data_IF_979779878870
#
_entry.id   IF_979779878870
#
_cell.length_a   1.000
_cell.length_b   1.000
_cell.length_c   1.000
_cell.angle_alpha   90.00
_cell.angle_beta   90.00
_cell.angle_gamma   90.00
#
_symmetry.space_group_name_H-M   'P 1'
#
loop_
_entity.id
_entity.type
_entity.pdbx_description
1 polymer ?
#
# COMPACT_ATOMS: atom_id res chain seq x y z
N UNK A 1 -0.38 -21.49 -8.55
CA UNK A 1 -0.43 -21.27 -6.65
C UNK A 1 0.30 -20.42 -6.30
N UNK A 2 -0.77 -19.38 -5.65
CA UNK A 2 -0.95 -18.14 -5.04
C UNK A 2 0.36 -18.18 -4.26
N UNK A 3 1.67 -18.35 -5.03
CA UNK A 3 2.77 -18.74 -3.79
C UNK A 3 3.53 -17.47 -3.30
N UNK A 4 4.00 -16.61 -4.71
CA UNK A 4 4.17 -15.16 -4.68
C UNK A 4 3.35 -14.70 -3.34
N UNK A 5 2.19 -14.56 -3.08
CA UNK A 5 0.95 -14.19 -2.27
C UNK A 5 1.47 -14.49 -0.97
N UNK A 6 1.80 -15.74 -0.45
CA UNK A 6 1.53 -16.37 0.13
C UNK A 6 3.07 -15.87 1.24
N UNK A 7 3.81 -16.37 0.15
CA UNK A 7 5.62 -15.31 0.60
C UNK A 7 5.25 -14.15 1.02
N UNK A 8 4.58 -13.00 0.49
CA UNK A 8 4.48 -11.60 1.18
C UNK A 8 3.92 -11.54 2.21
N UNK A 9 2.81 -12.07 2.01
CA UNK A 9 1.90 -11.46 3.02
C UNK A 9 2.16 -12.35 4.49
N UNK A 10 2.98 -13.43 3.61
CA UNK A 10 3.71 -14.50 5.16
C UNK A 10 5.55 -13.45 5.78
N UNK A 11 5.68 -12.70 4.89
CA UNK A 11 6.87 -11.57 5.26
C UNK A 11 6.43 -10.85 6.31
N UNK A 12 4.75 -10.34 5.42
CA UNK A 12 4.63 -9.23 6.53
C UNK A 12 4.05 -9.20 8.20
N UNK A 13 3.70 -10.56 8.02
CA UNK A 13 3.05 -11.01 9.16
C UNK A 13 4.51 -11.66 10.10
N UNK A 14 5.73 -12.17 9.84
CA UNK A 14 6.67 -12.65 10.73
C UNK A 14 7.36 -11.31 10.91
N UNK A 15 7.63 -10.38 9.87
CA UNK A 15 8.31 -8.99 10.10
C UNK A 15 7.66 -8.13 11.63
N UNK A 16 5.63 -8.28 11.31
CA UNK A 16 4.98 -7.60 12.49
C UNK A 16 5.50 -7.96 13.65
N UNK A 17 5.18 -9.29 13.67
CA UNK A 17 5.68 -10.13 14.93
C UNK A 17 7.43 -10.00 15.90
N UNK A 18 8.12 -10.09 14.78
CA UNK A 18 9.62 -9.89 15.62
C UNK A 18 9.95 -8.35 15.50
N UNK A 19 9.41 -7.51 14.73
CA UNK A 19 8.96 -6.02 15.16
C UNK A 19 8.84 -5.58 16.51
N UNK A 20 7.32 -6.37 17.02
CA UNK A 20 6.77 -6.39 17.68
C UNK A 20 7.39 -6.48 19.16
N UNK A 21 8.27 -8.16 19.21
CA UNK A 21 8.74 -8.29 20.07
C UNK A 21 10.12 -7.81 20.71
N UNK A 22 10.97 -7.13 19.25
CA UNK A 22 11.97 -6.82 19.63
C UNK A 22 11.93 -4.93 19.58
N UNK A 23 10.67 -4.76 19.20
CA UNK A 23 10.45 -3.29 19.64
C UNK A 23 10.87 -2.54 20.57
N UNK A 24 10.68 -3.60 21.98
CA UNK A 24 10.87 -3.03 23.58
C UNK A 24 12.74 -2.82 23.65
N UNK A 25 13.45 -3.49 22.82
CA UNK A 25 14.37 -3.62 22.88
C UNK A 25 15.19 -2.34 21.94
N UNK A 26 14.85 -1.68 20.96
CA UNK A 26 15.39 -0.56 20.35
C UNK A 26 15.40 0.64 20.96
N UNK A 27 16.19 1.29 20.82
CA UNK A 27 16.26 2.44 21.63
C UNK A 27 14.95 3.65 20.48
N UNK A 28 14.34 4.31 21.37
CA UNK A 28 13.21 5.31 20.87
C UNK A 28 13.53 6.20 19.39
N UNK A 29 15.06 6.74 19.91
CA UNK A 29 16.05 7.25 18.72
C UNK A 29 15.83 6.27 17.37
N UNK A 30 15.95 5.37 17.57
CA UNK A 30 16.25 4.73 16.30
C UNK A 30 15.30 4.35 15.31
N UNK A 31 14.08 4.10 16.47
CA UNK A 31 12.32 3.83 15.83
C UNK A 31 12.13 4.66 15.07
N UNK A 32 12.14 6.09 15.10
CA UNK A 32 11.72 7.37 14.93
C UNK A 32 12.84 7.32 13.83
N UNK A 33 14.32 7.52 13.52
CA UNK A 33 15.36 7.76 12.31
C UNK A 33 14.81 6.62 11.41
N UNK A 34 14.25 5.17 11.99
CA UNK A 34 13.74 4.41 10.78
C UNK A 34 12.65 4.39 10.26
N UNK A 35 11.79 4.92 11.05
CA UNK A 35 10.63 5.45 10.53
C UNK A 35 10.85 6.70 9.28
N UNK A 36 11.61 7.68 9.86
CA UNK A 36 11.82 8.85 8.62
C UNK A 36 12.62 7.94 7.50
N UNK A 37 13.66 7.51 7.42
CA UNK A 37 14.43 6.92 6.35
C UNK A 37 12.96 5.84 5.58
N UNK A 38 12.08 5.37 6.17
CA UNK A 38 11.01 4.28 5.74
C UNK A 38 9.97 5.64 4.91
N UNK A 39 10.00 6.81 5.55
CA UNK A 39 9.28 7.62 4.90
C UNK A 39 9.82 8.20 3.41
N UNK A 40 11.66 8.18 3.87
CA UNK A 40 12.08 8.47 2.25
C UNK A 40 12.06 7.68 1.27
N UNK A 41 12.57 6.63 1.39
CA UNK A 41 12.39 5.17 0.84
C UNK A 41 11.19 5.00 -0.06
N UNK A 42 10.48 5.20 0.53
CA UNK A 42 8.41 5.52 0.22
C UNK A 42 8.49 6.49 -0.81
N UNK A 43 8.76 7.63 -1.12
CA UNK A 43 8.50 8.67 -1.56
C UNK A 43 9.46 8.54 -2.98
N UNK A 44 10.90 7.90 -2.78
CA UNK A 44 11.76 6.97 -3.94
C UNK A 44 11.04 6.75 -4.73
N UNK A 45 10.74 5.52 -4.17
CA UNK A 45 9.87 4.28 -4.65
C UNK A 45 8.64 4.81 -5.45
N UNK A 46 7.64 6.15 -5.05
CA UNK A 46 6.87 7.06 -5.95
C UNK A 46 7.45 7.69 -6.85
N UNK A 47 8.51 8.11 -7.13
CA UNK A 47 9.20 8.72 -7.97
C UNK A 47 9.30 7.92 -8.97
N UNK A 48 10.04 6.84 -8.68
CA UNK A 48 10.18 5.74 -9.77
C UNK A 48 9.35 5.26 -10.40
N UNK A 49 7.82 5.31 -9.85
CA UNK A 49 6.87 4.52 -10.33
C UNK A 49 6.08 5.11 -11.65
N UNK A 50 6.17 6.80 -10.73
CA UNK A 50 5.41 7.84 -11.64
C UNK A 50 6.42 8.53 -13.05
N UNK A 51 7.45 7.96 -12.64
CA UNK A 51 9.00 8.17 -13.98
C UNK A 51 8.13 7.25 -15.11
N UNK A 52 7.34 5.82 -14.78
CA UNK A 52 6.47 5.02 -16.27
C UNK A 52 5.34 5.32 -16.87
N UNK A 53 4.76 6.87 -16.16
CA UNK A 53 3.51 7.51 -16.84
C UNK A 53 3.50 7.29 -18.17
N UNK A 54 2.52 6.92 -18.81
CA UNK A 54 1.99 6.93 -19.98
C UNK A 54 1.18 8.18 -19.94
N UNK A 55 0.08 8.70 -19.48
CA UNK A 55 -0.88 9.41 -19.72
C UNK A 55 -1.23 10.58 -18.10
N UNK A 56 0.02 11.37 -18.25
CA UNK A 56 -0.02 11.94 -16.71
C UNK A 56 -1.31 12.18 -16.47
N UNK A 57 -1.98 13.32 -17.69
CA UNK A 57 -3.81 14.00 -17.18
C UNK A 57 -4.66 12.47 -16.80
N UNK A 58 -4.64 11.60 -17.17
CA UNK A 58 -5.75 10.95 -17.06
C UNK A 58 -5.07 10.37 -15.78
N UNK A 59 -3.80 10.18 -14.96
CA UNK A 59 -3.50 10.03 -13.66
C UNK A 59 -4.23 10.71 -12.59
N UNK A 60 -3.47 12.53 -13.13
CA UNK A 60 -3.76 13.17 -12.28
C UNK A 60 -4.90 13.04 -12.12
N UNK A 61 -6.06 13.32 -13.23
CA UNK A 61 -7.89 13.38 -12.99
C UNK A 61 -8.08 12.08 -12.22
N UNK A 62 -7.69 11.45 -12.54
CA UNK A 62 -8.27 10.06 -11.56
C UNK A 62 -7.94 9.92 -9.69
N UNK A 63 -6.65 10.34 -9.71
CA UNK A 63 -6.48 10.92 -8.43
C UNK A 63 -7.23 11.85 -7.63
N UNK A 64 -7.72 13.02 -8.50
CA UNK A 64 -8.88 13.88 -8.07
C UNK A 64 -9.77 13.52 -7.73
N UNK A 65 -10.72 12.60 -8.59
CA UNK A 65 -11.64 12.28 -9.01
C UNK A 65 -11.84 10.83 -7.49
N UNK A 66 -11.08 10.24 -7.66
CA UNK A 66 -10.81 9.39 -6.44
C UNK A 66 -10.66 9.82 -5.20
N UNK A 67 -10.14 11.09 -5.05
CA UNK A 67 -10.17 11.61 -3.46
C UNK A 67 -11.41 12.33 -3.40
N UNK A 68 -12.01 12.41 -4.21
CA UNK A 68 -13.50 12.82 -4.18
C UNK A 68 -14.95 11.96 -4.13
N UNK A 69 -15.04 10.73 -4.40
CA UNK A 69 -15.15 9.46 -3.63
C UNK A 69 -14.66 9.46 -2.31
N UNK A 70 -13.61 9.27 -2.53
CA UNK A 70 -13.31 8.66 -1.14
C UNK A 70 -13.71 9.27 -0.15
N UNK A 71 -13.78 10.83 -0.53
CA UNK A 71 -14.05 11.91 0.87
C UNK A 71 -15.72 11.38 0.98
N UNK A 72 -16.01 11.12 -0.18
CA UNK A 72 -18.17 11.26 -0.08
C UNK A 72 -18.16 9.91 0.69
N UNK A 73 -17.90 9.11 0.20
CA UNK A 73 -17.86 7.61 0.76
C UNK A 73 -17.13 7.51 2.12
N UNK A 74 -16.69 8.32 3.23
CA UNK A 74 -15.66 8.29 4.11
C UNK A 74 -14.81 7.40 4.44
N UNK A 75 -13.73 6.83 3.34
CA UNK A 75 -13.08 5.61 3.11
C UNK A 75 -12.00 5.68 4.07
N UNK A 76 -11.30 7.30 4.83
CA UNK A 76 -10.41 6.85 5.76
C UNK A 76 -10.98 6.30 7.10
N UNK A 77 -12.41 6.80 7.14
CA UNK A 77 -13.42 6.84 8.67
C UNK A 77 -13.50 5.06 8.53
N UNK A 78 -14.10 4.29 7.47
CA UNK A 78 -14.02 3.33 7.38
C UNK A 78 -12.64 1.89 7.50
N UNK A 79 -11.42 2.54 7.01
CA UNK A 79 -10.35 2.08 7.43
C UNK A 79 -10.65 1.51 9.21
N UNK A 80 -10.35 3.09 9.52
CA UNK A 80 -10.01 3.37 11.01
C UNK A 80 -10.20 2.64 11.65
N UNK A 81 -11.91 2.38 11.22
CA UNK A 81 -12.81 1.14 12.37
C UNK A 81 -12.62 0.43 12.24
N UNK A 82 -12.08 -0.25 10.76
CA UNK A 82 -11.63 -1.47 10.26
C UNK A 82 -9.87 -1.92 11.37
N UNK A 83 -9.27 -0.81 11.31
CA UNK A 83 -8.00 -0.78 12.32
C UNK A 83 -8.16 -1.27 13.42
N UNK A 84 -9.24 0.01 14.18
CA UNK A 84 -9.70 -0.21 15.42
C UNK A 84 -9.65 -1.53 16.18
N UNK A 85 -10.95 -2.31 15.32
CA UNK A 85 -11.29 -3.27 15.44
C UNK A 85 -10.87 -4.56 15.66
N UNK A 86 -9.42 -4.33 14.58
CA UNK A 86 -7.68 -5.19 14.46
C UNK A 86 -7.41 -5.07 15.52
N UNK A 87 -6.85 -3.98 15.73
CA UNK A 87 -6.53 -3.29 16.92
C UNK A 87 -6.35 -3.85 18.24
N UNK A 88 -7.82 -3.93 18.57
CA UNK A 88 -8.83 -4.16 19.76
C UNK A 88 -8.91 -6.03 19.79
N UNK A 89 -8.90 -6.80 18.51
CA UNK A 89 -8.72 -8.56 18.70
C UNK A 89 -7.29 -8.97 19.13
N UNK A 90 -6.29 -8.04 18.71
CA UNK A 90 -4.79 -8.23 18.61
C UNK A 90 -4.88 -8.35 20.07
N UNK A 91 -5.35 -6.97 20.72
CA UNK A 91 -4.79 -6.71 22.16
C UNK A 91 -5.62 -7.60 23.24
N UNK A 92 -6.85 -8.17 22.68
CA UNK A 92 -7.14 -9.25 23.45
C UNK A 92 -6.52 -10.59 23.52
N UNK A 93 -5.76 -11.08 22.15
CA UNK A 93 -5.25 -12.40 21.74
C UNK A 93 -3.75 -11.90 22.35
N UNK A 94 -3.03 -11.03 22.47
CA UNK A 94 -1.75 -11.00 22.90
C UNK A 94 -1.35 -9.50 23.94
N UNK A 95 -2.11 -9.38 24.86
CA UNK A 95 -1.54 -8.38 25.93
C UNK A 95 -0.61 -7.58 25.87
N UNK A 96 0.33 -8.32 25.87
CA UNK A 96 1.91 -8.01 26.29
C UNK A 96 2.31 -6.81 25.09
N UNK A 97 1.77 -7.36 23.96
CA UNK A 97 2.45 -6.65 22.76
C UNK A 97 1.78 -5.39 21.94
N UNK A 98 0.66 -5.21 22.46
CA UNK A 98 -0.27 -4.36 22.29
C UNK A 98 0.23 -3.29 22.73
N UNK A 99 0.49 -2.06 21.98
CA UNK A 99 0.76 -0.32 22.11
C UNK A 99 -0.68 0.29 22.64
N UNK A 100 -0.67 1.37 23.16
CA UNK A 100 -1.96 2.48 23.84
C UNK A 100 -2.38 2.74 22.18
N UNK A 101 -3.36 2.77 21.63
CA UNK A 101 -3.72 3.42 20.15
C UNK A 101 -4.19 4.99 20.53
N UNK A 102 -3.03 6.00 20.25
CA UNK A 102 -3.68 7.19 20.62
C UNK A 102 -3.82 7.50 19.03
N UNK A 103 -4.16 8.70 18.78
CA UNK A 103 -4.07 9.17 16.99
C UNK A 103 -3.27 9.42 16.36
N UNK A 104 -2.40 9.55 16.54
CA UNK A 104 -0.79 9.44 15.44
C UNK A 104 -0.57 7.88 15.37
N UNK A 105 -0.74 6.98 16.27
CA UNK A 105 -0.59 5.61 16.02
C UNK A 105 -1.70 5.12 15.18
N UNK A 106 -2.81 5.42 15.48
CA UNK A 106 -3.99 4.76 14.56
C UNK A 106 -3.50 5.70 13.17
N UNK A 107 -3.30 6.89 12.99
CA UNK A 107 -2.76 7.29 11.89
C UNK A 107 -1.64 6.57 11.11
N UNK A 108 -0.40 6.10 11.61
CA UNK A 108 0.48 5.79 11.11
C UNK A 108 0.12 3.75 10.87
N UNK A 109 -0.70 3.40 11.57
CA UNK A 109 -1.50 2.15 11.37
C UNK A 109 -2.41 2.17 10.01
N UNK A 110 -2.97 2.99 9.75
CA UNK A 110 -3.60 3.50 8.26
C UNK A 110 -2.89 3.41 7.59
N UNK A 111 -1.72 4.14 7.26
CA UNK A 111 -0.74 4.56 6.68
C UNK A 111 0.01 3.12 6.24
N UNK A 112 0.46 2.78 7.27
CA UNK A 112 0.90 0.88 6.70
C UNK A 112 0.20 -0.15 6.06
N UNK A 113 -1.35 0.15 6.50
CA UNK A 113 -2.38 -0.77 5.60
C UNK A 113 -2.33 0.22 3.98
N UNK A 114 -2.52 1.09 3.93
CA UNK A 114 -2.75 1.65 2.83
C UNK A 114 -1.30 1.16 1.76
N UNK A 115 -0.39 1.48 2.38
CA UNK A 115 0.67 0.77 1.78
C UNK A 115 1.16 0.35 1.23
N UNK A 116 0.78 -0.61 2.30
CA UNK A 116 1.23 -2.65 1.88
C UNK A 116 0.05 -3.04 1.00
N UNK A 117 -1.19 -2.57 1.28
CA UNK A 117 -2.34 -2.94 0.36
C UNK A 117 -2.34 -2.42 -0.73
N UNK A 118 -2.02 -0.74 -0.93
CA UNK A 118 -2.17 0.07 -2.33
C UNK A 118 -0.76 0.06 -3.00
N UNK A 119 0.38 -0.39 -2.65
CA UNK A 119 1.67 -0.50 -3.19
C UNK A 119 1.43 -0.93 -4.61
N UNK A 120 1.54 -0.23 -5.40
CA UNK A 120 1.60 -0.82 -6.77
C UNK A 120 2.21 -1.96 -7.63
N UNK A 121 3.68 -2.51 -6.30
CA UNK A 121 4.07 -3.78 -6.88
C UNK A 121 3.43 -5.03 -6.56
N UNK A 122 2.31 -4.91 -5.70
CA UNK A 122 1.74 -5.86 -5.35
C UNK A 122 0.37 -6.32 -6.06
N UNK A 123 0.38 -5.39 -6.82
CA UNK A 123 -1.07 -5.89 -7.93
C UNK A 123 0.16 -6.39 -8.98
N UNK A 124 1.79 -5.28 -9.39
CA UNK A 124 2.04 -5.68 -10.28
C UNK A 124 2.37 -7.48 -10.37
N UNK A 125 3.05 -7.61 -9.18
CA UNK A 125 3.10 -8.72 -8.56
C UNK A 125 2.38 -9.65 -8.92
N UNK A 126 0.80 -9.68 -8.57
CA UNK A 126 -0.25 -10.86 -8.85
C UNK A 126 -0.71 -11.11 -10.10
N UNK A 127 -0.46 -9.72 -10.81
CA UNK A 127 -0.01 -9.78 -12.47
C UNK A 127 0.67 -10.54 -13.27
N UNK A 128 2.01 -10.30 -12.77
CA UNK A 128 3.26 -11.26 -13.74
C UNK A 128 3.24 -12.61 -12.76
N UNK A 129 2.61 -12.71 -11.92
CA UNK A 129 2.28 -13.57 -11.27
C UNK A 129 1.91 -15.20 -12.75
N UNK A 130 1.62 -14.74 -13.52
CA UNK A 130 1.38 -15.71 -15.17
C UNK A 130 2.28 -15.88 -16.01
N UNK A 131 3.45 -14.95 -15.64
CA UNK A 131 4.69 -14.87 -16.67
C UNK A 131 6.10 -15.22 -15.46
N UNK A 132 7.06 -16.06 -16.22
CA UNK A 132 8.15 -16.75 -14.67
C UNK A 132 8.74 -15.73 -14.75
N UNK A 133 8.52 -14.29 -15.26
CA UNK A 133 9.46 -13.01 -14.71
C UNK A 133 8.86 -12.67 -13.20
N UNK A 134 7.95 -13.47 -12.38
CA UNK A 134 7.25 -12.76 -11.81
C UNK A 134 7.90 -13.01 -9.94
N UNK A 135 9.41 -13.83 -10.59
CA UNK A 135 10.03 -14.74 -9.13
C UNK A 135 11.03 -13.45 -8.62
N UNK A 136 11.75 -12.29 -9.13
CA UNK A 136 12.75 -11.51 -8.70
C UNK A 136 11.68 -10.41 -8.07
N UNK A 137 10.60 -10.03 -8.71
CA UNK A 137 10.12 -8.81 -8.47
C UNK A 137 9.54 -9.10 -6.94
N UNK A 138 8.54 -10.55 -6.67
CA UNK A 138 8.07 -10.78 -5.49
C UNK A 138 9.12 -10.83 -4.00
N UNK A 139 9.97 -11.46 -4.77
CA UNK A 139 11.15 -11.54 -3.33
C UNK A 139 11.42 -10.26 -3.21
N UNK A 140 12.01 -9.27 -3.80
CA UNK A 140 12.31 -7.94 -3.58
C UNK A 140 10.83 -7.23 -2.90
N UNK A 141 10.05 -7.52 -2.92
CA UNK A 141 8.78 -6.35 -2.55
C UNK A 141 8.15 -7.37 -1.16
N UNK A 142 8.52 -9.05 -0.78
CA UNK A 142 8.57 -9.40 0.16
C UNK A 142 9.72 -9.66 1.32
N UNK A 143 11.00 -8.77 1.22
CA UNK A 143 12.16 -8.51 1.77
C UNK A 143 11.67 -7.12 2.14
N UNK A 144 11.44 -5.96 1.36
CA UNK A 144 10.94 -4.75 1.42
C UNK A 144 9.47 -4.56 2.31
N UNK A 145 8.60 -5.31 2.47
CA UNK A 145 7.49 -5.55 2.97
C UNK A 145 7.58 -5.82 4.84
N UNK A 146 8.63 -6.94 4.39
CA UNK A 146 9.13 -7.81 5.66
C UNK A 146 10.00 -6.52 6.31
N UNK A 147 10.85 -5.92 6.43
CA UNK A 147 11.36 -4.84 6.96
C UNK A 147 10.24 -3.65 7.27
N UNK A 148 9.38 -3.40 6.27
CA UNK A 148 8.43 -2.68 6.49
C UNK A 148 8.11 -2.26 7.65
N UNK A 149 7.24 -3.54 7.82
CA UNK A 149 6.14 -4.39 8.78
C UNK A 149 6.76 -4.16 10.34
N UNK A 150 8.17 -5.20 9.97
CA UNK A 150 9.17 -4.87 11.53
C UNK A 150 10.12 -3.26 12.17
N UNK A 151 9.94 -2.36 11.32
CA UNK A 151 9.82 -1.01 11.57
C UNK A 151 8.54 -0.53 12.38
N UNK A 152 7.49 -0.58 11.60
CA UNK A 152 6.53 -0.46 12.33
C UNK A 152 5.85 -0.48 13.36
N UNK A 153 6.11 -2.24 13.67
CA UNK A 153 5.89 -2.93 14.57
C UNK A 153 6.70 -2.76 16.20
N UNK A 154 7.61 -2.20 15.49
CA UNK A 154 8.77 -1.70 16.67
C UNK A 154 8.13 -0.56 17.46
N UNK A 155 7.09 0.23 17.02
CA UNK A 155 6.90 1.21 17.00
C UNK A 155 5.04 1.24 17.76
N UNK A 156 4.77 0.00 16.72
CA UNK A 156 3.16 0.20 17.00
C UNK A 156 2.59 -1.08 17.74
N UNK A 157 3.51 -1.82 17.94
CA UNK A 157 3.14 -3.14 18.43
C UNK A 157 3.03 -4.42 17.64
N UNK A 158 2.73 -5.76 17.48
CA UNK A 158 2.52 -6.84 17.20
C UNK A 158 0.94 -6.67 16.21
N UNK A 159 0.44 -5.51 16.65
CA UNK A 159 -0.70 -4.96 15.55
C UNK A 159 -0.41 -4.94 13.97
N UNK A 160 0.93 -4.95 13.71
CA UNK A 160 0.99 -4.65 11.98
C UNK A 160 1.44 -6.06 11.74
N UNK A 161 1.67 -7.25 12.65
CA UNK A 161 1.65 -8.62 12.06
C UNK A 161 -0.05 -8.92 11.11
N UNK A 162 -0.93 -8.57 11.74
CA UNK A 162 -2.24 -8.56 11.63
C UNK A 162 -2.58 -7.47 10.19
N UNK A 163 -1.66 -6.62 9.83
CA UNK A 163 -1.82 -6.12 8.07
C UNK A 163 -1.78 -6.76 7.20
N UNK A 164 -1.07 -7.83 7.65
CA UNK A 164 -1.21 -9.08 6.77
C UNK A 164 -2.61 -9.96 6.27
N UNK A 165 -3.73 -9.89 7.05
CA UNK A 165 -4.89 -10.36 7.20
C UNK A 165 -5.45 -9.31 5.84
N UNK A 166 -5.98 -7.98 6.14
CA UNK A 166 -6.12 -7.35 4.57
C UNK A 166 -5.61 -7.31 3.20
N UNK A 167 -4.21 -7.54 3.73
CA UNK A 167 -2.94 -7.72 2.35
C UNK A 167 -3.77 -8.79 1.28
N UNK A 168 -3.65 -10.29 2.66
CA UNK A 168 -4.20 -11.24 1.68
C UNK A 168 -5.51 -11.31 1.13
N UNK A 169 -6.71 -10.95 1.27
CA UNK A 169 -7.57 -10.29 0.97
C UNK A 169 -7.49 -9.74 -0.53
N UNK A 170 -7.05 -8.69 -0.40
CA UNK A 170 -6.68 -7.58 -1.80
C UNK A 170 -6.02 -8.28 -2.23
N UNK A 171 -5.01 -9.29 -2.10
CA UNK A 171 -3.58 -10.00 -3.22
C UNK A 171 -4.76 -10.77 -3.73
N UNK A 172 -5.20 -11.84 -2.69
CA UNK A 172 -5.99 -12.60 -3.90
C UNK A 172 -7.61 -12.81 -4.65
N UNK A 173 -8.23 -11.25 -4.29
CA UNK A 173 -8.94 -10.47 -4.94
C UNK A 173 -8.43 -9.89 -6.30
N UNK A 174 -7.21 -9.31 -6.08
CA UNK A 174 -6.15 -9.13 -7.38
C UNK A 174 -6.09 -10.13 -8.27
N UNK A 175 -5.00 -11.18 -7.97
CA UNK A 175 -5.28 -12.43 -8.46
C UNK A 175 -5.91 -13.21 -9.37
N UNK A 176 -7.22 -12.95 -8.94
CA UNK A 176 -8.30 -13.53 -9.27
C UNK A 176 -9.07 -12.67 -10.10
N UNK A 177 -8.84 -11.45 -9.62
CA UNK A 177 -9.30 -10.39 -11.31
C UNK A 177 -8.37 -10.40 -11.85
N UNK A 178 -6.89 -10.92 -12.12
CA UNK A 178 -6.18 -10.37 -12.88
C UNK A 178 -6.58 -10.78 -14.05
N UNK A 179 -7.04 -12.20 -14.48
CA UNK A 179 -7.45 -12.84 -15.59
C UNK A 179 -8.49 -12.37 -16.03
N UNK A 180 -9.50 -11.29 -15.72
CA UNK A 180 -10.09 -10.27 -16.51
C UNK A 180 -9.94 -9.05 -16.80
N UNK A 181 -8.85 -8.54 -15.91
CA UNK A 181 -8.18 -7.32 -16.46
C UNK A 181 -6.88 -7.07 -17.02
N UNK A 182 -6.47 -8.72 -17.07
CA UNK A 182 -5.43 -8.37 -17.95
C UNK A 182 -5.14 -8.04 -19.52
N UNK A 183 -6.64 -9.11 -19.87
CA UNK A 183 -6.37 -9.04 -21.38
C UNK A 183 -7.48 -7.25 -21.65
N UNK A 184 -8.07 -7.01 -20.79
CA UNK A 184 -8.48 -5.03 -21.02
C UNK A 184 -7.71 -4.57 -20.80
N UNK A 185 -6.66 -4.29 -20.17
CA UNK A 185 -5.27 -3.15 -19.90
C UNK A 185 -4.46 -3.12 -21.15
N UNK A 186 -4.18 -2.49 -21.85
CA UNK A 186 -2.93 -2.00 -22.35
C UNK A 186 -1.97 -1.36 -21.76
N UNK A 187 -0.39 -1.32 -22.27
CA UNK A 187 0.51 -0.99 -21.54
C UNK A 187 0.83 -0.01 -21.07
N UNK A 188 -0.29 0.92 -21.56
CA UNK A 188 -0.25 2.67 -21.00
C UNK A 188 -1.10 2.36 -20.05
N UNK A 189 -2.33 1.55 -20.09
CA UNK A 189 -3.00 1.59 -18.68
C UNK A 189 -2.24 1.00 -17.72
N UNK A 190 -1.29 -0.08 -17.92
CA UNK A 190 -0.99 -0.15 -17.07
C UNK A 190 0.50 0.68 -16.28
N UNK A 191 1.03 1.28 -17.35
CA UNK A 191 1.92 2.36 -17.06
C UNK A 191 1.23 3.34 -15.89
N UNK A 192 0.08 4.13 -16.33
CA UNK A 192 -0.36 5.35 -15.69
C UNK A 192 -1.50 4.46 -14.38
N UNK A 193 -1.13 3.09 -14.03
CA UNK A 193 -2.16 2.58 -12.75
C UNK A 193 -0.39 2.42 -11.88
N UNK A 194 0.59 1.84 -12.14
CA UNK A 194 1.56 2.10 -11.68
C UNK A 194 1.75 3.70 -11.18
N UNK A 195 1.66 4.77 -12.39
CA UNK A 195 2.15 5.85 -11.79
C UNK A 195 1.26 6.53 -10.54
N UNK A 196 -0.72 5.75 -10.77
CA UNK A 196 -1.39 6.54 -9.52
C UNK A 196 -0.53 5.79 -8.34
N UNK A 197 -0.37 4.42 -8.70
CA UNK A 197 0.12 3.84 -7.30
C UNK A 197 1.42 5.19 -6.96
N UNK A 198 2.06 5.10 -7.72
CA UNK A 198 3.69 5.56 -7.42
C UNK A 198 2.72 7.19 -6.54
N UNK A 199 1.91 7.95 -6.86
CA UNK A 199 1.61 9.19 -6.32
C UNK A 199 0.78 9.10 -5.04
N UNK A 200 0.62 7.85 -4.27
CA UNK A 200 -0.07 7.39 -3.62
C UNK A 200 1.09 7.31 -2.72
N UNK A 201 2.28 6.52 -3.31
CA UNK A 201 3.48 6.23 -2.34
C UNK A 201 3.93 7.64 -2.00
N UNK A 202 4.00 8.38 -2.71
CA UNK A 202 5.00 10.12 -2.22
C UNK A 202 4.28 10.66 -0.84
N UNK A 203 2.77 10.55 -1.71
CA UNK A 203 1.98 10.96 -0.17
C UNK A 203 1.94 10.02 1.07
N UNK A 204 2.03 8.59 1.40
CA UNK A 204 2.46 7.83 2.49
C UNK A 204 3.80 8.41 2.95
N UNK A 205 4.71 8.74 2.23
CA UNK A 205 5.72 8.61 2.39
C UNK A 205 6.08 10.23 2.87
N UNK A 206 5.82 10.99 2.69
CA UNK A 206 5.50 12.61 3.08
C UNK A 206 4.67 12.68 4.27
N UNK A 207 3.72 11.85 4.47
CA UNK A 207 2.52 11.61 6.07
C UNK A 207 3.52 10.93 7.08
N UNK A 208 4.46 10.04 6.35
CA UNK A 208 5.56 8.86 7.42
C UNK A 208 6.39 9.70 7.82
N UNK A 209 7.07 10.50 6.77
CA UNK A 209 7.86 11.47 7.43
C UNK A 209 7.36 12.78 8.39
N UNK A 210 6.60 12.57 8.58
CA UNK A 210 5.70 13.80 9.01
C UNK A 210 5.99 15.16 8.53
N UNK A 211 5.77 15.13 6.96
CA UNK A 211 6.32 16.41 6.37
C UNK A 211 4.72 17.01 6.05
N UNK A 212 3.84 16.22 5.65
CA UNK A 212 2.21 16.84 5.32
C UNK A 212 1.45 15.36 5.63
N UNK A 213 0.47 15.94 6.17
CA UNK A 213 -0.50 14.32 6.44
C UNK A 213 -1.67 14.98 5.45
N UNK A 214 -1.56 13.29 4.32
CA UNK A 214 -2.56 13.54 3.17
C UNK A 214 -3.57 12.17 3.38
N UNK A 215 -4.61 12.53 2.87
CA UNK A 215 -6.31 12.06 3.18
C UNK A 215 -5.81 10.34 2.52
N UNK A 216 -4.89 9.73 2.53
CA UNK A 216 -4.25 8.62 1.64
C UNK A 216 -5.34 8.08 1.38
N UNK A 217 -6.34 7.58 2.20
CA UNK A 217 -7.25 5.96 2.34
C UNK A 217 -8.35 6.76 1.60
N UNK A 218 -8.59 7.91 1.43
CA UNK A 218 -9.28 8.76 0.59
C UNK A 218 -9.18 8.81 -1.18
N UNK A 219 -7.61 8.48 -1.44
CA UNK A 219 -7.46 8.57 -2.27
C UNK A 219 -7.43 6.83 -2.98
N UNK A 220 -7.64 5.94 -2.50
CA UNK A 220 -7.67 4.70 -3.03
C UNK A 220 -8.39 4.19 -4.16
N UNK A 221 -9.43 4.97 -4.23
CA UNK A 221 -10.76 5.27 -5.17
C UNK A 221 -10.04 5.63 -6.73
N UNK A 222 -8.97 6.17 -6.86
CA UNK A 222 -8.33 6.32 -7.78
C UNK A 222 -7.02 5.47 -8.76
N UNK A 223 -7.02 4.25 -7.76
CA UNK A 223 -6.45 3.45 -8.01
C UNK A 223 -7.22 2.68 -9.07
N UNK A 224 -8.98 2.26 -8.86
CA UNK A 224 -9.48 1.23 -9.78
C UNK A 224 -9.84 2.77 -10.91
N UNK A 225 -10.14 4.05 -10.91
CA UNK A 225 -10.71 4.59 -11.70
C UNK A 225 -9.48 4.61 -12.96
N UNK A 226 -8.37 4.47 -12.62
CA UNK A 226 -6.89 5.34 -13.47
C UNK A 226 -7.08 4.42 -14.99
N UNK A 227 -7.35 2.76 -14.53
CA UNK A 227 -7.62 2.40 -15.76
C UNK A 227 -8.79 2.84 -17.07
N UNK A 228 -10.45 2.60 -16.23
CA UNK A 228 -10.62 3.54 -17.16
C UNK A 228 -10.51 4.81 -18.01
N UNK A 229 -10.36 5.60 -17.04
CA UNK A 229 -9.82 7.27 -17.01
C UNK A 229 -8.77 7.15 -18.04
N UNK A 230 -7.78 6.47 -18.03
CA UNK A 230 -6.42 6.44 -19.18
C UNK A 230 -6.95 5.68 -20.68
N UNK A 231 -8.09 4.62 -20.57
CA UNK A 231 -8.32 4.18 -21.52
C UNK A 231 -9.24 5.19 -22.50
N UNK A 232 -10.06 5.95 -21.40
CA UNK A 232 -10.65 6.95 -22.08
C UNK A 232 -10.19 8.12 -22.72
N UNK A 233 -9.18 8.60 -21.71
CA UNK A 233 -8.24 9.60 -22.46
C UNK A 233 -7.57 9.43 -23.67
N UNK A 234 -7.16 8.10 -23.79
CA UNK A 234 -6.25 7.86 -24.85
C UNK A 234 -7.33 7.67 -26.36
N UNK A 235 -8.67 7.22 -26.20
CA UNK A 235 -9.56 7.30 -27.31
C UNK A 235 -9.10 9.16 -27.52
N UNK A 236 -10.18 9.89 -26.75
CA UNK A 236 -10.36 11.38 -26.24
C UNK A 236 -9.39 11.85 -27.41
N UNK A 237 -8.12 11.90 -27.12
CA UNK A 237 -6.49 12.37 -27.39
C UNK A 237 -6.56 11.84 -28.99
N UNK A 238 -6.98 10.33 -28.85
CA UNK A 238 -7.15 10.20 -30.44
C UNK A 238 -8.30 10.92 -31.81
N UNK A 239 -9.03 10.98 -30.86
CA UNK A 239 -10.17 12.02 -31.94
C UNK A 239 -9.67 13.43 -31.63
N UNK A 240 -9.03 13.84 -31.02
CA UNK A 240 -8.61 15.22 -31.37
C UNK A 240 -7.09 15.69 -32.29
N UNK A 241 -6.37 14.12 -32.56
CA UNK A 241 -5.41 14.51 -33.75
C UNK A 241 -5.94 13.84 -34.40
#
# INVERSE_FOLDING_TARGET
MPVGVLIDVGSVFLGGLLGGQLGSRLPEKLKKDLTLVFGVSSMAMGVTYLGKVSTLPAVILSVILGLMIGETVHLDGAIRAGAGKMNGAVSRLLPKSSAAMDETRMHQLVSIIVLICASGTGIFGALDFFNDAATTEIYTKAILDFFTAAIFASSLGSVVAFVALPQLILQLLLLFSAGLILPLASAGMQADFAACGGVLMLATGLRIANIKSFPIADMLPAMVLVMPVSALWTKVAGLML
#
